data_IF_541591683665
#
_entry.id   IF_541591683665
#
_cell.length_a   1.000
_cell.length_b   1.000
_cell.length_c   1.000
_cell.angle_alpha   90.00
_cell.angle_beta   90.00
_cell.angle_gamma   90.00
#
_symmetry.space_group_name_H-M   'P 1'
#
loop_
_entity.id
_entity.type
_entity.pdbx_description
1 polymer ?
#
# COMPACT_ATOMS: atom_id res chain seq x y z
N UNK A 1 7.25 -27.66 0.95
CA UNK A 1 5.62 -27.64 0.86
C UNK A 1 5.69 -26.31 2.03
N UNK A 2 5.33 -25.28 1.65
CA UNK A 2 5.03 -23.59 1.92
C UNK A 2 4.30 -23.11 0.73
N UNK A 3 3.61 -23.75 0.36
CA UNK A 3 2.77 -23.16 -0.61
C UNK A 3 1.78 -22.53 -0.20
N UNK A 4 1.00 -22.49 0.62
CA UNK A 4 -0.27 -21.85 1.08
C UNK A 4 -0.44 -20.81 2.07
N UNK A 5 0.66 -20.84 2.87
CA UNK A 5 0.93 -19.40 3.90
C UNK A 5 1.25 -18.17 3.10
N UNK A 6 2.10 -18.27 1.60
CA UNK A 6 2.63 -17.44 0.77
C UNK A 6 1.54 -16.90 0.08
N UNK A 7 0.50 -17.75 -0.13
CA UNK A 7 0.03 -17.20 -1.59
C UNK A 7 -0.74 -15.94 -0.44
N UNK A 8 -1.42 -16.93 0.68
CA UNK A 8 -2.68 -15.89 1.88
C UNK A 8 -1.68 -14.48 1.89
N UNK A 9 -0.57 -14.85 2.32
CA UNK A 9 -0.07 -13.08 2.67
C UNK A 9 0.08 -12.87 1.43
N UNK A 10 0.21 -13.38 0.40
CA UNK A 10 0.05 -12.00 -0.74
C UNK A 10 -0.76 -11.97 -1.29
N UNK A 11 -2.03 -12.46 -0.81
CA UNK A 11 -3.65 -11.93 -1.25
C UNK A 11 -3.66 -10.84 -0.50
N UNK A 12 -3.35 -11.18 1.07
CA UNK A 12 -3.49 -10.05 2.32
C UNK A 12 -2.73 -8.61 1.89
N UNK A 13 -1.33 -8.65 1.46
CA UNK A 13 -0.77 -7.76 0.70
C UNK A 13 -1.33 -6.58 -0.36
N UNK A 14 -1.91 -7.34 -1.27
CA UNK A 14 -2.76 -7.03 -2.65
C UNK A 14 -3.61 -6.82 -2.13
N UNK A 15 -4.56 -7.06 -1.43
CA UNK A 15 -5.71 -6.62 -0.55
C UNK A 15 -5.63 -5.21 0.07
N UNK A 16 -4.61 -5.09 1.20
CA UNK A 16 -4.27 -4.03 1.82
C UNK A 16 -3.97 -2.77 0.98
N UNK A 17 -2.88 -2.79 -0.53
CA UNK A 17 -2.87 -1.83 -1.29
C UNK A 17 -3.62 -1.87 -1.94
N UNK A 18 -4.74 -2.16 -2.65
CA UNK A 18 -6.06 -1.90 -3.47
C UNK A 18 -6.61 -1.32 -2.09
N UNK A 19 -6.93 -1.41 -0.73
CA UNK A 19 -7.56 -0.65 0.11
C UNK A 19 -7.30 1.02 0.57
N UNK A 20 -5.41 0.54 0.65
CA UNK A 20 -4.84 1.95 0.57
C UNK A 20 -4.93 2.76 -0.72
N UNK A 21 -5.14 2.29 -1.97
CA UNK A 21 -5.52 3.13 -2.89
C UNK A 21 -7.22 3.66 -3.22
N UNK A 22 -8.11 3.07 -2.84
CA UNK A 22 -9.22 2.97 -2.71
C UNK A 22 -9.59 4.11 -1.34
N UNK A 23 -9.21 4.06 0.26
CA UNK A 23 -9.03 4.82 0.93
C UNK A 23 -8.31 6.14 0.88
N UNK A 24 -7.48 6.58 -0.47
CA UNK A 24 -6.40 7.11 -0.07
C UNK A 24 -6.03 8.65 0.43
N UNK A 25 -7.70 9.30 -0.40
CA UNK A 25 -8.32 10.57 0.21
C UNK A 25 -8.46 10.61 1.98
N UNK A 26 -8.61 9.64 2.08
CA UNK A 26 -8.90 9.44 3.91
C UNK A 26 -7.89 9.12 4.34
N UNK A 27 -7.02 8.52 4.39
CA UNK A 27 -5.58 8.33 4.28
C UNK A 27 -4.48 9.58 4.50
N UNK A 28 -4.96 10.41 3.56
CA UNK A 28 -4.56 11.52 2.98
C UNK A 28 -4.55 12.95 4.11
N UNK A 29 -6.12 12.60 4.52
CA UNK A 29 -6.08 13.39 5.28
C UNK A 29 -5.93 13.12 6.97
N UNK A 30 -6.38 12.07 7.09
CA UNK A 30 -5.74 11.28 8.30
C UNK A 30 -4.02 11.78 8.88
N UNK A 31 -2.97 11.48 7.68
CA UNK A 31 -1.91 11.65 7.70
C UNK A 31 -1.19 13.07 8.10
N UNK A 32 -2.31 13.67 7.02
CA UNK A 32 -2.13 15.33 7.28
C UNK A 32 -2.33 15.93 8.30
N UNK A 33 -3.21 15.31 9.08
CA UNK A 33 -3.74 15.40 10.66
C UNK A 33 -2.94 14.87 11.69
N UNK A 34 -2.23 14.18 11.78
CA UNK A 34 -0.97 14.15 12.25
C UNK A 34 0.11 14.73 12.35
N UNK A 35 0.56 15.03 11.15
CA UNK A 35 1.44 15.46 10.89
C UNK A 35 1.68 17.01 11.23
N UNK A 36 0.48 17.56 10.78
CA UNK A 36 0.31 18.87 11.45
C UNK A 36 0.18 18.84 12.97
N UNK A 37 -0.08 17.87 13.61
CA UNK A 37 -0.03 17.46 15.28
C UNK A 37 1.70 17.53 15.48
N UNK A 38 2.54 17.11 14.64
CA UNK A 38 3.94 17.64 14.79
C UNK A 38 4.64 19.15 14.19
N UNK A 39 3.59 19.70 13.68
CA UNK A 39 4.19 20.94 12.96
C UNK A 39 4.95 20.97 11.76
N UNK A 40 4.52 19.75 11.03
CA UNK A 40 4.62 19.49 9.57
C UNK A 40 3.28 19.71 8.88
N UNK A 41 3.46 20.86 7.84
CA UNK A 41 2.21 21.32 7.19
C UNK A 41 2.62 20.71 5.53
N UNK A 42 2.33 19.58 5.44
CA UNK A 42 2.21 19.21 3.89
C UNK A 42 1.16 19.01 3.34
N UNK A 43 1.17 19.21 2.24
CA UNK A 43 -0.32 19.49 1.20
C UNK A 43 -0.61 18.24 0.94
N UNK A 44 -2.09 18.25 1.25
CA UNK A 44 -2.48 16.83 1.18
C UNK A 44 -2.66 16.01 0.17
N UNK A 45 -2.57 16.95 -1.13
CA UNK A 45 -2.30 16.22 -2.82
C UNK A 45 -1.39 15.42 -2.46
N UNK A 46 -0.47 15.37 -1.78
CA UNK A 46 1.33 15.38 -2.11
C UNK A 46 1.29 13.95 -1.27
N UNK A 47 0.53 13.77 -0.56
CA UNK A 47 0.18 12.71 0.77
C UNK A 47 -0.49 11.59 -0.31
N UNK A 48 -1.58 12.31 -0.73
CA UNK A 48 -2.55 11.06 -1.92
C UNK A 48 -2.19 10.55 -2.97
N UNK A 49 -1.30 11.53 -3.53
CA UNK A 49 -0.28 10.85 -4.34
C UNK A 49 0.60 9.71 -3.55
N UNK A 50 1.45 10.12 -3.01
CA UNK A 50 2.34 9.01 -1.92
C UNK A 50 1.61 8.13 -2.10
N UNK A 51 0.35 7.57 -1.02
CA UNK A 51 -0.62 6.57 -0.54
C UNK A 51 -1.05 5.87 -2.16
N UNK A 52 -1.18 6.76 -2.97
CA UNK A 52 -1.47 6.21 -4.48
C UNK A 52 -0.79 5.21 -5.10
N UNK A 53 1.23 5.95 -4.81
CA UNK A 53 2.22 5.12 -5.46
C UNK A 53 2.37 3.90 -4.74
N UNK A 54 2.52 4.24 -2.87
CA UNK A 54 2.82 2.99 -2.22
C UNK A 54 1.60 2.16 -2.68
N UNK A 55 0.30 2.15 -2.21
CA UNK A 55 -0.91 1.76 -2.50
C UNK A 55 -0.85 -0.03 -3.79
N UNK A 56 -0.93 1.15 -4.98
CA UNK A 56 0.07 0.76 -6.34
C UNK A 56 1.09 -0.51 -6.33
N UNK A 57 1.82 0.13 -5.39
CA UNK A 57 3.29 -0.76 -5.58
C UNK A 57 3.08 -2.08 -4.62
N UNK A 58 2.60 -1.91 -3.33
CA UNK A 58 1.90 -2.92 -2.69
C UNK A 58 1.16 -3.87 -3.41
N UNK A 59 0.30 -3.68 -4.58
CA UNK A 59 -0.60 -4.62 -5.26
C UNK A 59 0.56 -5.42 -6.08
N UNK A 60 1.19 -4.76 -6.25
CA UNK A 60 2.32 -5.60 -7.19
C UNK A 60 3.55 -6.14 -6.79
N UNK A 61 3.88 -5.94 -6.01
CA UNK A 61 4.45 -6.70 -4.64
C UNK A 61 3.08 -7.84 -4.27
N UNK A 62 2.37 -7.71 -4.02
CA UNK A 62 1.41 -9.00 -3.52
C UNK A 62 1.21 -10.31 -4.89
N UNK A 63 1.41 -9.25 -5.85
CA UNK A 63 0.98 -10.26 -7.34
C UNK A 63 2.07 -10.79 -7.65
N UNK A 64 3.53 -10.64 -7.53
CA UNK A 64 4.79 -10.82 -7.68
C UNK A 64 4.73 -11.92 -6.90
N UNK A 65 4.48 -11.51 -5.95
CA UNK A 65 4.47 -12.50 -4.41
C UNK A 65 3.62 -14.09 -5.00
N UNK A 66 2.37 -13.61 -4.98
CA UNK A 66 0.98 -14.79 -5.20
C UNK A 66 1.66 -15.28 -6.16
N UNK A 67 2.44 -14.74 -7.75
CA UNK A 67 2.73 -15.78 -9.34
C UNK A 67 3.72 -16.41 -8.79
N UNK A 68 4.90 -15.68 -8.03
CA UNK A 68 5.95 -16.95 -7.59
C UNK A 68 6.63 -16.35 -8.76
N UNK A 69 6.74 -15.10 -9.53
CA UNK A 69 7.31 -14.88 -10.34
C UNK A 69 8.74 -14.23 -9.78
N UNK A 70 8.45 -13.99 -8.87
CA UNK A 70 9.61 -13.45 -7.66
C UNK A 70 11.15 -14.24 -7.63
N UNK A 71 10.81 -15.56 -7.80
CA UNK A 71 12.16 -16.29 -8.21
C UNK A 71 12.59 -16.47 -9.48
N UNK A 72 11.74 -15.86 -10.31
CA UNK A 72 12.38 -16.00 -11.88
C UNK A 72 12.86 -14.38 -12.23
N UNK A 73 13.14 -13.50 -11.21
CA UNK A 73 13.87 -12.24 -11.01
C UNK A 73 14.99 -12.00 -10.66
#
# INVERSE_FOLDING_TARGET
>A
MYGIPTIAISLIVACLGLLMVLNRATLGRWASSLYRRLGVDVPNELYAKQFMFVGVLLVVLGFLLATGLWSYL
#
